data_IF_669160001686
#
_entry.id   IF_669160001686
#
_cell.length_a   1.000
_cell.length_b   1.000
_cell.length_c   1.000
_cell.angle_alpha   90.00
_cell.angle_beta   90.00
_cell.angle_gamma   90.00
#
_symmetry.space_group_name_H-M   'P 1'
#
loop_
_entity.id
_entity.type
_entity.pdbx_description
1 polymer ?
#
# COMPACT_ATOMS: atom_id res chain seq x y z
N UNK A 1 -8.91 27.52 15.61
CA UNK A 1 -9.31 25.96 15.62
C UNK A 1 -7.88 25.04 14.63
N UNK A 2 -7.38 24.33 14.98
CA UNK A 2 -6.77 23.54 14.04
C UNK A 2 -7.76 22.30 12.91
N UNK A 3 -8.03 22.91 11.77
CA UNK A 3 -8.43 22.38 10.78
C UNK A 3 -8.12 20.71 11.13
N UNK A 4 -8.41 19.92 11.52
CA UNK A 4 -8.28 18.18 11.88
C UNK A 4 -8.04 17.73 10.23
N UNK A 5 -7.15 18.01 10.33
CA UNK A 5 -6.24 16.76 8.49
C UNK A 5 -6.85 15.80 8.83
N UNK A 6 -7.54 15.31 7.88
CA UNK A 6 -8.48 14.39 7.68
C UNK A 6 -7.65 12.73 7.46
N UNK A 7 -6.35 13.14 6.94
CA UNK A 7 -5.63 11.80 7.53
C UNK A 7 -5.38 11.32 9.18
N UNK A 8 -5.66 12.19 10.12
CA UNK A 8 -5.30 12.12 11.71
C UNK A 8 -6.68 11.50 11.72
N UNK A 9 -7.72 12.20 11.57
CA UNK A 9 -8.97 11.67 11.72
C UNK A 9 -9.41 10.46 11.24
N UNK A 10 -8.96 10.34 10.30
CA UNK A 10 -8.97 8.60 9.73
C UNK A 10 -7.99 7.63 9.75
N UNK A 11 -7.19 8.15 11.17
CA UNK A 11 -6.04 7.31 11.26
C UNK A 11 -4.87 6.49 10.51
N UNK A 12 -5.07 7.38 9.25
CA UNK A 12 -4.39 7.06 7.83
C UNK A 12 -3.00 7.71 8.86
N UNK A 13 -2.47 8.60 9.62
CA UNK A 13 -1.16 8.68 10.29
C UNK A 13 -1.57 9.75 11.60
N UNK A 14 -0.53 8.81 12.44
CA UNK A 14 -0.43 8.49 13.47
C UNK A 14 -0.39 10.21 13.85
N UNK A 15 0.80 10.81 14.04
CA UNK A 15 1.47 11.87 14.22
C UNK A 15 1.62 12.79 13.08
N UNK A 16 1.86 14.45 13.41
CA UNK A 16 2.05 15.04 11.56
C UNK A 16 3.76 15.03 11.69
N UNK A 17 3.44 14.28 9.89
CA UNK A 17 5.10 14.42 9.46
C UNK A 17 5.17 14.90 8.45
N UNK A 18 6.54 15.01 7.95
CA UNK A 18 7.03 15.99 6.96
C UNK A 18 6.03 15.60 5.38
N UNK A 19 5.80 14.18 5.42
CA UNK A 19 5.15 14.42 4.36
C UNK A 19 3.24 14.26 4.37
N UNK A 20 3.00 14.16 5.61
CA UNK A 20 1.43 14.38 6.01
C UNK A 20 1.11 15.75 5.81
N UNK A 21 2.18 16.86 6.12
CA UNK A 21 2.09 18.10 5.76
C UNK A 21 2.45 18.70 4.22
N UNK A 22 2.70 17.98 3.34
CA UNK A 22 3.10 18.24 2.58
C UNK A 22 1.78 17.84 1.53
N UNK A 23 0.88 16.39 1.95
CA UNK A 23 -0.13 16.11 1.60
C UNK A 23 -1.47 17.41 1.52
N UNK A 24 -1.36 17.32 2.90
CA UNK A 24 -2.76 18.14 3.27
C UNK A 24 -2.43 19.69 2.53
N UNK A 25 -1.29 20.27 2.52
CA UNK A 25 -1.33 21.82 1.82
C UNK A 25 -1.54 21.73 0.56
N UNK A 26 -0.50 20.85 0.08
CA UNK A 26 -0.44 21.17 -1.59
C UNK A 26 -1.08 20.04 -2.69
N UNK A 27 -1.99 18.75 -1.57
CA UNK A 27 -2.69 17.75 -2.71
C UNK A 27 -4.30 18.22 -2.32
N UNK A 28 -4.35 17.44 -0.85
CA UNK A 28 -5.90 18.04 -0.28
C UNK A 28 -5.77 18.04 1.24
N UNK A 29 -6.35 18.85 1.83
CA UNK A 29 -6.69 18.72 3.41
C UNK A 29 -7.92 17.90 3.81
N UNK A 30 -9.00 17.56 3.05
CA UNK A 30 -10.09 16.42 2.88
C UNK A 30 -9.42 16.02 1.83
N UNK A 31 -9.34 14.77 1.50
CA UNK A 31 -8.97 13.85 0.21
C UNK A 31 -10.03 13.13 0.09
N UNK A 32 -11.00 13.10 1.18
CA UNK A 32 -12.62 12.28 0.42
C UNK A 32 -13.10 12.86 -0.40
N UNK A 33 -13.26 14.65 -0.56
CA UNK A 33 -14.03 15.74 -1.38
C UNK A 33 -13.09 15.55 -2.89
N UNK A 34 -11.89 14.51 -3.20
CA UNK A 34 -12.01 14.93 -3.87
C UNK A 34 -12.61 14.12 -5.36
N UNK A 35 -13.14 14.79 -6.18
CA UNK A 35 -14.35 14.07 -7.31
C UNK A 35 -13.18 13.94 -8.21
N UNK A 36 -12.90 12.32 -8.25
CA UNK A 36 -11.74 11.11 -9.31
C UNK A 36 -12.49 10.15 -9.54
N UNK A 37 -13.07 9.95 -10.91
CA UNK A 37 -13.97 9.03 -11.57
C UNK A 37 -13.39 8.01 -11.49
N UNK A 38 -12.39 7.00 -11.50
CA UNK A 38 -11.68 6.25 -10.89
C UNK A 38 -10.59 6.29 -9.94
N UNK A 39 -9.62 4.91 -9.53
CA UNK A 39 -8.77 5.28 -8.27
C UNK A 39 -7.46 5.95 -8.79
N UNK A 40 -7.40 4.80 -10.39
CA UNK A 40 -5.81 5.37 -11.40
C UNK A 40 -6.35 7.04 -11.55
N UNK A 41 -6.95 7.63 -11.86
CA UNK A 41 -7.47 9.20 -11.82
C UNK A 41 -7.37 10.06 -10.27
N UNK A 42 -7.36 9.42 -9.97
CA UNK A 42 -7.41 10.07 -8.15
C UNK A 42 -5.96 9.84 -7.74
N UNK A 43 -5.25 8.71 -8.19
CA UNK A 43 -3.45 8.76 -8.36
C UNK A 43 -2.95 9.82 -9.21
N UNK A 44 -3.16 9.89 -10.04
CA UNK A 44 -2.76 10.56 -11.07
C UNK A 44 -3.09 11.91 -10.73
N UNK A 45 -4.16 12.85 -9.99
CA UNK A 45 -4.96 13.94 -9.74
C UNK A 45 -3.79 14.25 -8.73
N UNK A 46 -3.39 13.53 -7.54
CA UNK A 46 -2.99 13.49 -6.46
C UNK A 46 -1.16 14.02 -6.43
N UNK A 47 -1.03 13.04 -7.48
CA UNK A 47 0.61 12.84 -7.68
C UNK A 47 0.94 13.80 -8.27
N UNK A 48 0.04 14.37 -9.57
CA UNK A 48 0.54 15.84 -10.49
C UNK A 48 0.28 17.15 -9.51
N UNK A 49 -0.62 17.36 -8.31
CA UNK A 49 -0.53 18.50 -7.69
C UNK A 49 0.92 18.28 -6.90
N UNK A 50 1.13 17.30 -6.21
CA UNK A 50 2.72 16.37 -5.27
C UNK A 50 3.84 17.12 -6.44
N UNK A 51 3.38 16.94 -7.30
CA UNK A 51 4.74 16.99 -8.29
C UNK A 51 4.85 18.49 -8.72
N UNK A 52 3.78 18.97 -9.00
CA UNK A 52 3.86 20.25 -9.13
C UNK A 52 4.57 21.36 -8.17
N UNK A 53 4.35 20.71 -6.58
CA UNK A 53 5.28 21.51 -5.44
C UNK A 53 6.85 20.76 -5.49
N UNK A 54 6.91 19.47 -6.24
CA UNK A 54 8.15 18.95 -5.77
C UNK A 54 8.90 19.49 -6.79
N UNK A 55 8.77 19.71 -7.69
CA UNK A 55 9.51 20.56 -8.96
C UNK A 55 10.25 22.09 -8.27
N UNK A 56 9.50 22.56 -7.45
CA UNK A 56 10.00 24.21 -7.08
C UNK A 56 11.13 23.07 -5.26
N UNK A 57 11.25 22.26 -5.72
CA UNK A 57 11.80 21.85 -4.18
C UNK A 57 13.31 20.99 -4.88
N UNK A 58 14.24 20.66 -3.44
CA UNK A 58 15.16 19.97 -3.56
C UNK A 58 14.62 18.29 -3.72
N UNK A 59 15.07 18.08 -5.19
CA UNK A 59 14.77 16.25 -4.98
C UNK A 59 15.19 15.97 -3.86
N UNK A 60 13.98 14.45 -3.22
CA UNK A 60 14.05 13.89 -2.63
C UNK A 60 13.40 12.30 -2.75
N UNK A 61 13.89 11.45 -3.46
CA UNK A 61 13.18 10.23 -2.96
C UNK A 61 12.61 9.61 -2.21
N UNK A 62 12.96 9.62 -1.22
CA UNK A 62 12.18 9.16 0.39
C UNK A 62 10.89 9.71 0.39
N UNK A 63 11.29 11.26 0.13
CA UNK A 63 9.87 12.16 -0.02
C UNK A 63 8.85 11.59 -1.00
N UNK A 64 9.52 11.10 -1.80
CA UNK A 64 8.43 10.50 -3.21
C UNK A 64 7.67 9.53 -2.83
N UNK A 65 8.27 8.65 -2.28
CA UNK A 65 7.86 6.93 -1.60
C UNK A 65 7.02 7.22 -0.15
N UNK A 66 7.14 8.44 0.66
CA UNK A 66 5.98 8.50 1.65
C UNK A 66 5.07 9.23 1.28
N UNK A 67 4.95 9.85 0.22
CA UNK A 67 3.96 10.78 -0.11
C UNK A 67 2.92 9.77 -1.19
N UNK A 68 3.68 8.64 -1.94
CA UNK A 68 3.19 7.91 -2.87
C UNK A 68 2.39 7.23 -2.11
N UNK A 69 2.79 6.35 -0.96
CA UNK A 69 2.39 5.71 0.62
C UNK A 69 1.00 6.28 0.49
N UNK A 70 1.07 7.57 1.00
CA UNK A 70 -0.36 8.07 1.44
C UNK A 70 -1.58 8.78 0.07
N UNK A 71 -1.09 8.59 -0.85
CA UNK A 71 -1.80 8.29 -2.18
C UNK A 71 -2.92 7.72 -2.44
N UNK A 72 -1.91 6.72 -2.15
CA UNK A 72 -2.38 4.87 -2.21
C UNK A 72 -3.22 4.56 -1.12
N UNK A 73 -2.92 4.44 0.09
CA UNK A 73 -3.56 4.41 1.39
C UNK A 73 -5.18 5.58 1.34
N UNK A 74 -5.36 6.67 1.37
CA UNK A 74 -5.85 7.34 0.88
C UNK A 74 -7.12 7.05 0.10
N UNK A 75 -6.68 6.63 -1.22
CA UNK A 75 -7.03 5.93 -2.39
C UNK A 75 -8.04 4.78 -1.88
N UNK A 76 -7.09 3.75 -1.24
CA UNK A 76 -8.16 2.59 -0.75
C UNK A 76 -8.96 3.17 0.45
N UNK A 77 -8.53 3.56 0.94
CA UNK A 77 -9.30 4.02 1.76
C UNK A 77 -10.87 4.72 1.39
N UNK A 78 -10.78 5.53 0.62
CA UNK A 78 -12.22 6.13 -0.44
C UNK A 78 -13.05 5.21 -0.65
N UNK A 79 -12.16 4.02 -1.35
CA UNK A 79 -12.65 2.94 -1.98
C UNK A 79 -13.35 1.83 -1.01
N UNK A 80 -13.23 2.33 0.44
CA UNK A 80 -13.68 1.15 1.35
C UNK A 80 -13.10 0.24 1.90
N UNK A 81 -11.82 -0.23 1.24
CA UNK A 81 -11.01 -1.36 1.41
C UNK A 81 -10.44 -1.47 3.09
N UNK A 82 -10.90 -1.14 4.12
CA UNK A 82 -10.84 -1.45 5.35
C UNK A 82 -11.35 -2.77 6.12
N UNK A 83 -11.14 -2.97 6.93
CA UNK A 83 -9.83 -2.06 8.13
C UNK A 83 -8.39 -2.57 7.13
N UNK A 84 -7.29 -1.59 7.07
CA UNK A 84 -6.19 -1.84 6.62
C UNK A 84 -5.15 -1.62 7.47
N UNK A 85 -4.27 -1.82 7.88
CA UNK A 85 -3.20 -2.08 8.52
C UNK A 85 -2.04 -1.63 7.89
N UNK A 86 -1.40 0.17 8.19
CA UNK A 86 -0.33 0.80 7.81
C UNK A 86 1.30 0.57 8.72
N UNK A 87 2.07 0.08 7.48
CA UNK A 87 3.33 0.39 7.67
C UNK A 87 3.43 -0.49 9.03
N UNK A 88 3.00 -2.06 9.09
CA UNK A 88 2.11 -3.27 9.78
C UNK A 88 3.29 -4.17 9.56
N UNK A 89 3.50 -4.84 11.46
CA UNK A 89 4.24 -6.05 11.21
C UNK A 89 3.65 -7.40 11.29
N UNK A 90 3.72 -8.59 10.78
CA UNK A 90 2.77 -9.51 10.87
C UNK A 90 3.26 -10.68 12.32
N UNK A 91 2.87 -11.24 12.54
CA UNK A 91 2.85 -11.72 13.79
C UNK A 91 3.71 -13.13 12.85
N UNK A 92 5.11 -13.27 13.25
CA UNK A 92 5.55 -14.74 13.11
C UNK A 92 6.32 -14.53 12.01
N UNK A 93 6.34 -13.69 11.27
CA UNK A 93 7.02 -12.68 9.52
C UNK A 93 8.02 -12.14 10.53
N UNK A 94 9.36 -12.62 10.82
CA UNK A 94 10.37 -11.44 11.26
C UNK A 94 10.95 -10.51 10.09
N UNK A 95 11.10 -9.36 11.22
CA UNK A 95 12.14 -8.29 10.32
C UNK A 95 11.42 -7.87 8.72
N UNK A 96 10.04 -8.11 9.02
CA UNK A 96 9.21 -7.30 7.59
C UNK A 96 8.16 -6.18 8.20
N UNK A 97 8.34 -4.92 7.37
CA UNK A 97 7.39 -3.87 7.78
C UNK A 97 6.61 -3.61 6.49
N UNK A 98 5.43 -4.03 6.61
CA UNK A 98 4.52 -4.46 5.39
C UNK A 98 4.20 -3.01 5.42
N UNK A 99 3.96 -2.51 3.64
CA UNK A 99 3.64 -1.11 3.59
C UNK A 99 1.77 -0.86 3.87
N UNK A 100 1.11 -1.71 3.59
CA UNK A 100 -0.40 -2.05 3.63
C UNK A 100 -0.80 -3.39 3.54
N UNK A 101 -1.15 -3.64 4.75
CA UNK A 101 -1.84 -5.25 4.98
C UNK A 101 -3.53 -5.21 4.88
N UNK A 102 -4.19 -5.85 4.55
CA UNK A 102 -5.67 -6.06 4.70
C UNK A 102 -6.03 -7.58 4.69
N UNK A 103 -6.64 -7.99 6.14
CA UNK A 103 -6.73 -9.29 6.11
C UNK A 103 -8.29 -9.44 5.91
N UNK A 104 -8.02 -10.63 5.10
CA UNK A 104 -9.32 -10.97 4.43
C UNK A 104 -10.61 -11.83 5.99
N UNK A 105 -11.77 -11.69 5.25
CA UNK A 105 -12.83 -12.71 6.13
C UNK A 105 -12.21 -14.02 5.81
N UNK A 106 -12.09 -14.82 4.95
CA UNK A 106 -11.49 -15.47 4.88
C UNK A 106 -9.71 -16.63 5.25
N UNK A 107 -9.59 -15.77 6.36
CA UNK A 107 -8.00 -15.86 6.72
C UNK A 107 -6.89 -15.67 6.09
N UNK A 108 -6.64 -15.05 5.73
CA UNK A 108 -4.98 -14.72 4.22
C UNK A 108 -5.07 -13.41 4.89
N UNK A 109 -3.79 -12.98 4.84
CA UNK A 109 -3.62 -11.30 4.32
C UNK A 109 -3.33 -11.29 2.97
N UNK A 110 -3.58 -10.37 2.31
CA UNK A 110 -3.33 -9.59 1.40
C UNK A 110 -2.14 -7.90 1.45
N UNK A 111 -1.36 -8.35 1.14
CA UNK A 111 -0.02 -7.17 1.27
C UNK A 111 -0.05 -7.07 0.17
N UNK A 112 0.11 -5.28 0.22
CA UNK A 112 0.78 -4.26 -0.73
C UNK A 112 1.73 -3.94 -0.71
N UNK A 113 2.85 -3.78 -1.65
CA UNK A 113 4.41 -3.33 -1.80
C UNK A 113 3.72 -1.63 -2.58
N UNK A 114 4.58 -0.93 -2.10
CA UNK A 114 4.69 0.55 -2.57
C UNK A 114 5.71 0.88 -3.27
N UNK A 115 5.74 1.30 -4.21
CA UNK A 115 6.87 1.88 -4.74
C UNK A 115 7.20 2.83 -6.19
N UNK A 116 7.54 4.00 -5.73
CA UNK A 116 7.72 4.75 -6.61
C UNK A 116 8.41 4.53 -8.03
N UNK A 117 9.84 4.00 -7.95
CA UNK A 117 10.74 3.63 -8.65
C UNK A 117 11.28 2.31 -9.16
N UNK A 118 11.72 1.96 -10.23
CA UNK A 118 12.68 0.58 -10.27
C UNK A 118 13.68 0.65 -9.88
N UNK A 119 14.47 -0.11 -9.17
CA UNK A 119 15.70 -0.66 -8.75
C UNK A 119 15.74 -2.04 -8.45
N UNK A 120 16.92 -2.84 -7.71
CA UNK A 120 16.52 -3.61 -7.56
C UNK A 120 15.76 -4.26 -6.24
N UNK A 121 15.38 -3.07 -5.66
CA UNK A 121 14.51 -2.73 -4.67
C UNK A 121 13.01 -4.27 -4.72
N UNK A 122 12.70 -4.22 -6.29
CA UNK A 122 11.22 -5.34 -5.83
C UNK A 122 12.01 -6.92 -5.47
N UNK A 123 13.63 -7.11 -5.61
CA UNK A 123 13.53 -8.20 -5.04
C UNK A 123 13.67 -8.20 -3.59
N UNK A 124 13.16 -7.19 -2.93
CA UNK A 124 13.04 -6.79 -1.35
C UNK A 124 11.35 -7.12 -1.04
N UNK A 125 10.49 -6.68 -2.18
CA UNK A 125 9.30 -6.66 -1.90
C UNK A 125 9.09 -8.32 -2.46
N UNK A 126 9.64 -8.99 -2.94
CA UNK A 126 9.32 -10.28 -3.56
C UNK A 126 10.01 -11.18 -2.34
N UNK A 127 10.82 -10.93 -1.55
CA UNK A 127 11.71 -11.15 -0.27
C UNK A 127 10.83 -10.84 0.83
N UNK A 128 10.19 -10.36 0.94
CA UNK A 128 8.88 -9.82 2.11
C UNK A 128 7.98 -10.58 1.68
N UNK A 129 7.27 -10.70 0.49
CA UNK A 129 6.12 -11.44 0.09
C UNK A 129 6.29 -13.29 0.33
N UNK A 130 7.56 -13.86 -0.13
CA UNK A 130 7.82 -15.16 0.07
C UNK A 130 8.06 -14.89 1.88
N UNK A 131 8.46 -14.31 2.54
CA UNK A 131 7.88 -14.29 3.71
C UNK A 131 7.49 -14.38 4.52
N UNK A 132 5.62 -13.71 3.95
CA UNK A 132 4.84 -13.56 4.19
C UNK A 132 4.01 -15.30 4.43
N UNK A 133 3.87 -15.54 2.86
CA UNK A 133 4.08 -17.09 2.47
C UNK A 133 3.94 -17.93 3.05
N UNK A 134 5.73 -18.13 3.78
CA UNK A 134 5.97 -19.05 4.56
C UNK A 134 5.37 -19.19 5.66
N UNK A 135 4.47 -17.74 6.68
CA UNK A 135 3.62 -18.23 7.57
C UNK A 135 2.21 -18.17 7.12
N UNK A 136 1.85 -17.32 6.10
CA UNK A 136 0.08 -17.67 5.20
C UNK A 136 0.40 -18.03 4.43
N UNK A 137 0.19 -19.26 3.69
CA UNK A 137 0.40 -20.48 2.42
C UNK A 137 -0.98 -19.22 1.58
N UNK A 138 -2.00 -18.83 2.00
CA UNK A 138 -2.57 -18.08 0.77
C UNK A 138 -2.14 -16.81 0.60
N UNK A 139 -1.36 -16.40 1.15
CA UNK A 139 -1.05 -14.92 1.23
C UNK A 139 -1.09 -14.57 -0.12
N UNK A 140 -1.93 -13.05 -0.66
CA UNK A 140 -1.74 -12.81 -1.60
C UNK A 140 -0.80 -11.04 -1.15
N UNK A 141 0.16 -10.98 -2.54
CA UNK A 141 1.42 -10.21 -2.17
C UNK A 141 1.02 -9.15 -3.49
N UNK A 142 1.23 -8.02 -3.64
CA UNK A 142 1.05 -7.23 -4.82
C UNK A 142 1.69 -5.91 -4.37
N UNK A 143 2.57 -5.91 -5.50
CA UNK A 143 3.83 -4.73 -5.86
C UNK A 143 2.93 -3.72 -6.61
N UNK A 144 2.63 -2.38 -6.24
CA UNK A 144 1.87 -1.16 -6.83
C UNK A 144 3.23 0.24 -6.97
N UNK A 145 3.61 0.22 -8.53
CA UNK A 145 4.05 0.88 -8.71
C UNK A 145 3.72 2.51 -9.36
N UNK A 146 4.48 3.43 -9.36
CA UNK A 146 3.68 4.66 -9.07
C UNK A 146 3.32 4.53 -11.24
N UNK A 147 4.13 4.37 -12.17
CA UNK A 147 4.22 4.45 -13.37
C UNK A 147 4.10 3.16 -14.15
N UNK A 148 3.62 3.12 -15.18
CA UNK A 148 3.22 2.12 -16.06
C UNK A 148 4.55 1.89 -17.10
N UNK A 149 5.24 2.59 -17.37
CA UNK A 149 6.42 2.51 -18.09
C UNK A 149 7.84 1.77 -17.76
N UNK A 150 7.84 1.71 -15.96
CA UNK A 150 8.43 1.28 -15.41
C UNK A 150 7.86 -0.58 -15.10
N UNK A 151 6.51 -0.50 -15.57
CA UNK A 151 6.16 -1.74 -14.66
C UNK A 151 6.25 -3.36 -15.75
N UNK A 152 6.68 -2.91 -17.26
CA UNK A 152 6.92 -4.18 -18.49
C UNK A 152 7.70 -5.16 -17.82
N UNK A 153 9.19 -4.60 -17.32
CA UNK A 153 10.27 -5.35 -17.39
C UNK A 153 10.33 -6.62 -16.18
N UNK A 154 9.38 -5.94 -15.02
CA UNK A 154 8.81 -7.08 -13.72
C UNK A 154 7.63 -7.68 -13.92
N UNK A 155 6.78 -7.31 -15.15
CA UNK A 155 5.43 -7.90 -15.69
C UNK A 155 6.02 -9.29 -16.40
N UNK A 156 7.21 -9.22 -17.05
CA UNK A 156 7.94 -10.27 -17.83
C UNK A 156 8.75 -11.33 -17.07
N UNK A 157 9.40 -10.63 -15.68
CA UNK A 157 9.55 -11.23 -14.78
C UNK A 157 9.00 -12.39 -14.50
N UNK A 158 8.00 -11.90 -14.10
CA UNK A 158 6.67 -12.82 -13.09
C UNK A 158 6.39 -13.48 -13.86
N UNK A 159 6.26 -13.48 -15.15
CA UNK A 159 5.52 -14.28 -16.31
C UNK A 159 6.57 -15.45 -16.40
N UNK A 160 7.83 -15.52 -16.03
CA UNK A 160 8.88 -16.05 -16.30
C UNK A 160 8.95 -16.71 -15.07
N UNK A 161 8.25 -15.61 -14.34
CA UNK A 161 8.66 -17.34 -12.79
C UNK A 161 9.65 -16.41 -12.15
N UNK A 162 10.36 -15.80 -12.41
CA UNK A 162 11.36 -14.99 -11.66
C UNK A 162 11.14 -14.24 -10.15
N UNK A 163 10.02 -13.84 -10.27
CA UNK A 163 9.38 -13.56 -8.79
C UNK A 163 8.70 -14.95 -8.50
N UNK A 164 8.74 -14.80 -6.84
CA UNK A 164 8.91 -15.61 -6.23
C UNK A 164 7.45 -15.59 -5.21
N UNK A 165 7.02 -14.56 -4.98
CA UNK A 165 6.48 -14.16 -3.70
C UNK A 165 5.64 -13.19 -4.19
N UNK A 166 5.54 -12.39 -5.24
CA UNK A 166 4.73 -11.54 -5.72
C UNK A 166 3.80 -12.13 -6.82
N UNK A 167 2.71 -11.76 -6.59
CA UNK A 167 1.50 -12.77 -7.08
C UNK A 167 1.19 -11.57 -8.59
N UNK A 168 1.33 -10.21 -8.02
CA UNK A 168 0.72 -9.39 -10.04
C UNK A 168 1.61 -8.05 -9.44
N UNK A 169 2.25 -7.93 -10.37
CA UNK A 169 2.95 -6.26 -10.63
C UNK A 169 1.71 -5.17 -11.17
N UNK A 170 1.50 -3.92 -10.49
CA UNK A 170 0.25 -3.04 -10.60
C UNK A 170 0.65 -1.61 -11.45
N UNK A 171 0.57 -0.90 -11.89
CA UNK A 171 1.07 0.49 -12.51
C UNK A 171 -0.24 1.03 -12.00
N UNK A 172 -0.20 2.19 -10.74
CA UNK A 172 -1.00 3.16 -10.21
C UNK A 172 -1.92 4.14 -10.82
N UNK A 173 -1.22 4.23 -12.11
CA UNK A 173 -1.56 5.62 -13.03
C UNK A 173 -1.99 4.62 -14.27
N UNK A 174 -2.61 3.59 -14.26
CA UNK A 174 -3.30 3.06 -15.53
C UNK A 174 -4.50 1.87 -15.03
N UNK A 175 -5.61 1.50 -15.80
CA UNK A 175 -6.59 0.96 -15.28
C UNK A 175 -6.28 -0.17 -15.06
N UNK A 176 -5.30 -0.82 -14.61
CA UNK A 176 -5.07 -2.57 -14.09
C UNK A 176 -5.27 -1.67 -12.56
N UNK A 177 -4.60 -0.62 -12.15
CA UNK A 177 -4.90 -0.17 -10.74
C UNK A 177 -6.28 -0.44 -10.37
N UNK A 178 -7.27 0.27 -11.50
CA UNK A 178 -9.00 0.39 -11.25
C UNK A 178 -9.34 -0.86 -10.80
N UNK A 179 -8.99 -1.86 -11.82
CA UNK A 179 -8.68 -3.44 -11.46
C UNK A 179 -8.55 -3.88 -10.66
N UNK A 180 -7.62 -3.45 -10.50
CA UNK A 180 -7.35 -4.06 -8.93
C UNK A 180 -7.98 -3.63 -8.02
N UNK A 181 -8.32 -2.52 -7.66
CA UNK A 181 -9.38 -1.96 -6.63
C UNK A 181 -10.55 -2.48 -6.75
N UNK A 182 -11.10 -2.51 -7.66
CA UNK A 182 -12.41 -3.46 -8.24
C UNK A 182 -12.12 -4.95 -7.45
N UNK A 183 -11.38 -5.65 -7.80
CA UNK A 183 -10.90 -7.06 -6.69
C UNK A 183 -10.63 -6.95 -5.66
N UNK A 184 -10.50 -6.12 -5.31
CA UNK A 184 -9.80 -5.82 -3.45
C UNK A 184 -11.30 -5.71 -2.98
N UNK A 185 -12.10 -4.60 -3.47
CA UNK A 185 -13.68 -4.32 -2.66
C UNK A 185 -14.42 -5.73 -2.75
N UNK A 186 -13.99 -7.08 -3.83
CA UNK A 186 -14.82 -7.99 -3.73
C UNK A 186 -14.91 -9.27 -2.48
N UNK A 187 -13.94 -8.81 -1.62
CA UNK A 187 -13.86 -9.40 -0.44
C UNK A 187 -13.92 -8.47 1.22
N UNK A 188 -14.46 -9.01 1.94
CA UNK A 188 -14.70 -8.14 3.56
C UNK A 188 -13.01 -8.56 4.15
N UNK A 189 -12.71 -7.25 4.49
CA UNK A 189 -11.82 -7.66 5.64
C UNK A 189 -12.35 -7.40 7.29
N UNK A 190 -11.37 -7.98 8.01
CA UNK A 190 -11.30 -8.17 9.21
C UNK A 190 -10.36 -7.15 10.41
N UNK A 191 -10.60 -7.17 11.17
CA UNK A 191 -9.00 -7.38 12.21
C UNK A 191 -9.16 -8.71 12.33
N UNK A 192 -7.88 -9.24 12.49
CA UNK A 192 -7.36 -10.83 12.69
C UNK A 192 -7.47 -11.06 14.47
N UNK A 193 -7.71 -9.80 15.31
CA UNK A 193 -7.28 -9.92 16.21
C UNK A 193 -6.09 -10.78 17.05
N UNK A 194 -6.18 -11.71 18.38
CA UNK A 194 -4.61 -12.10 18.54
C UNK A 194 -4.48 -13.56 18.44
N UNK A 195 -3.59 -13.85 18.35
CA UNK A 195 -3.20 -15.38 18.06
C UNK A 195 -2.31 -15.65 19.44
N UNK A 196 -2.90 -16.83 19.39
CA UNK A 196 -2.12 -17.62 20.92
C UNK A 196 -1.02 -18.84 20.47
N UNK A 197 0.78 -18.39 21.07
CA UNK A 197 1.92 -18.60 20.38
C UNK A 197 1.51 -20.36 20.40
N UNK A 198 0.99 -20.87 21.74
CA UNK A 198 1.42 -22.36 22.05
C UNK A 198 -0.36 -22.51 22.41
N UNK A 199 -0.38 -23.55 22.00
CA UNK A 199 -1.76 -24.11 22.23
C UNK A 199 -1.75 -25.76 22.68
N UNK A 200 -2.40 -25.85 23.42
CA UNK A 200 -2.39 -26.98 23.99
C UNK A 200 -2.22 -27.63 25.50
N UNK A 201 -2.04 -28.91 25.95
CA UNK A 201 -2.05 -28.89 27.17
C UNK A 201 -0.13 -28.74 28.00
N UNK A 202 -0.35 -28.07 28.59
CA UNK A 202 1.09 -27.48 29.11
C UNK A 202 1.12 -28.68 30.39
N UNK A 203 1.87 -29.32 29.88
CA UNK A 203 2.74 -30.43 31.11
C UNK A 203 3.57 -30.07 31.84
N UNK A 204 4.09 -30.09 33.10
CA UNK A 204 4.84 -29.16 33.48
C UNK A 204 5.25 -30.78 34.75
#
# INVERSE_FOLDING_TARGET
MATKNKLREYHIVKAKSKSSVIFTEHISDDFTTISAASPSKYVKYCWAKYESYASTQKQNNAMNGKVFELIIETCLFREKITPMFLQAKVTFVPNVDFDVICFTEEQYPIAISLKTSLRERYKQADLEAIALKYVHRNAKNYLIMLKSDETASLKQKLKKGELLGINEVIAADDVEFDEFVDNMKKNKYINPGKVDIITGNLVK
#
